data_IF_114348771308
#
_entry.id   IF_114348771308
#
_cell.length_a   1.000
_cell.length_b   1.000
_cell.length_c   1.000
_cell.angle_alpha   90.00
_cell.angle_beta   90.00
_cell.angle_gamma   90.00
#
_symmetry.space_group_name_H-M   'P 1'
#
loop_
_entity.id
_entity.type
_entity.pdbx_description
1 polymer ?
#
# COMPACT_ATOMS: atom_id res chain seq x y z
N UNK A 1 6.21 2.16 -17.78
CA UNK A 1 5.99 2.02 -16.54
C UNK A 1 5.38 1.46 -15.96
N UNK A 2 5.45 0.65 -14.72
CA UNK A 2 5.25 -0.12 -13.85
C UNK A 2 4.96 0.64 -12.43
N UNK A 3 3.14 0.99 -12.14
CA UNK A 3 3.51 1.67 -10.20
C UNK A 3 2.98 0.62 -9.73
N UNK A 4 4.32 0.35 -8.29
CA UNK A 4 3.96 -0.09 -6.97
C UNK A 4 2.96 0.63 -6.40
N UNK A 5 1.56 0.23 -6.88
CA UNK A 5 0.70 1.14 -5.74
C UNK A 5 0.18 0.55 -4.62
N UNK A 6 0.75 -0.69 -4.01
CA UNK A 6 0.21 -1.59 -3.09
C UNK A 6 0.62 -1.03 -1.41
N UNK A 7 0.14 0.65 -1.57
CA UNK A 7 0.24 0.93 -0.41
C UNK A 7 -0.87 2.36 -0.73
N UNK A 8 -1.17 2.48 -2.20
CA UNK A 8 -1.69 3.99 -2.47
C UNK A 8 -3.19 3.48 -2.58
N UNK A 9 -3.94 2.49 -2.41
CA UNK A 9 -5.37 2.18 -2.70
C UNK A 9 -6.05 3.73 -2.09
N UNK A 10 -6.85 4.25 -2.81
CA UNK A 10 -7.44 5.50 -2.60
C UNK A 10 -6.58 6.54 -2.32
N UNK A 11 -5.48 6.90 -2.87
CA UNK A 11 -4.39 7.83 -2.72
C UNK A 11 -4.59 8.45 -4.74
N UNK A 12 -4.79 9.58 -4.71
CA UNK A 12 -4.67 10.55 -5.68
C UNK A 12 -3.71 11.14 -5.99
N UNK A 13 -3.54 11.69 -7.45
CA UNK A 13 -2.60 12.65 -8.06
C UNK A 13 -3.16 13.26 -9.06
N UNK A 14 -3.56 14.94 -8.48
CA UNK A 14 -4.46 15.75 -9.27
C UNK A 14 -5.84 14.93 -9.99
N UNK A 15 -6.39 14.51 -9.04
CA UNK A 15 -7.73 13.88 -8.67
C UNK A 15 -7.40 12.32 -9.44
N UNK A 16 -6.42 11.86 -10.19
CA UNK A 16 -6.47 11.01 -10.80
C UNK A 16 -5.87 9.82 -9.53
N UNK A 17 -6.20 8.57 -9.38
CA UNK A 17 -6.44 7.53 -8.26
C UNK A 17 -4.71 6.93 -8.76
N UNK A 18 -4.11 6.89 -7.59
CA UNK A 18 -2.36 6.00 -8.01
C UNK A 18 -2.67 4.66 -8.70
N UNK A 19 -1.54 3.97 -8.99
CA UNK A 19 -2.28 2.73 -9.94
C UNK A 19 -2.55 2.66 -11.30
N UNK A 20 -3.03 4.15 -12.02
CA UNK A 20 -3.77 4.17 -13.08
C UNK A 20 -2.79 4.93 -14.21
N UNK A 21 -1.58 5.23 -13.58
CA UNK A 21 -0.40 6.57 -14.36
C UNK A 21 0.03 5.68 -15.28
N UNK A 22 0.32 4.70 -15.06
CA UNK A 22 1.53 3.64 -15.74
C UNK A 22 0.54 2.57 -16.62
N UNK A 23 1.57 1.73 -17.17
CA UNK A 23 0.65 0.57 -17.56
C UNK A 23 0.08 -0.79 -17.23
N UNK A 24 0.81 -0.65 -16.04
CA UNK A 24 0.45 -1.56 -15.03
C UNK A 24 0.42 -1.16 -14.01
N UNK A 25 -0.45 -1.09 -12.80
CA UNK A 25 -0.69 -1.04 -11.39
C UNK A 25 -0.80 -1.94 -10.37
N UNK A 26 0.11 -2.20 -9.46
CA UNK A 26 0.03 -3.36 -8.71
C UNK A 26 -0.83 -2.90 -7.11
N UNK A 27 -1.26 -3.45 -6.72
CA UNK A 27 -2.51 -3.44 -5.45
C UNK A 27 -2.06 -4.67 -4.57
N UNK A 28 -2.39 -3.95 -3.34
CA UNK A 28 -1.74 -5.13 -2.19
C UNK A 28 -2.68 -5.40 -1.65
N UNK A 29 -3.21 -6.60 -1.33
CA UNK A 29 -4.05 -6.51 0.10
C UNK A 29 -3.55 -7.89 0.94
N UNK A 30 -2.40 -7.52 1.30
CA UNK A 30 -1.77 -8.56 2.29
C UNK A 30 -2.28 -7.98 3.78
N UNK A 31 -2.08 -8.53 5.05
CA UNK A 31 -2.87 -8.47 6.62
C UNK A 31 -2.64 -6.81 6.95
N UNK A 32 -1.96 -5.99 6.35
CA UNK A 32 -1.61 -4.40 7.33
C UNK A 32 -1.97 -3.80 5.67
N UNK A 33 -2.36 -4.21 4.57
CA UNK A 33 -2.80 -3.02 3.75
C UNK A 33 -4.20 -2.23 4.24
N UNK A 34 -4.82 -1.29 3.47
CA UNK A 34 -5.85 -0.80 3.45
C UNK A 34 -7.27 -1.77 3.35
N UNK A 35 -7.27 -2.60 2.49
CA UNK A 35 -7.99 -3.89 3.02
C UNK A 35 -7.43 -5.22 2.77
N UNK A 36 -7.52 -6.14 3.02
CA UNK A 36 -6.58 -7.10 3.05
C UNK A 36 -7.98 -8.60 2.52
N UNK A 37 -7.27 -9.60 2.46
CA UNK A 37 -7.37 -10.74 1.97
C UNK A 37 -6.79 -11.86 2.59
N UNK A 38 -6.04 -11.58 3.56
CA UNK A 38 -4.71 -12.10 3.97
C UNK A 38 -3.56 -12.44 3.45
N UNK A 39 -4.03 -11.85 1.72
CA UNK A 39 -2.74 -12.08 0.57
C UNK A 39 -3.18 -12.01 -0.60
N UNK A 40 -2.16 -11.67 -1.15
CA UNK A 40 -3.06 -11.65 -2.40
C UNK A 40 -2.24 -10.14 -3.07
N UNK A 41 -3.74 -9.39 -4.13
CA UNK A 41 -3.53 -8.87 -4.33
C UNK A 41 -4.22 -8.36 -5.78
N UNK A 42 -4.30 -6.90 -6.66
CA UNK A 42 -4.60 -6.98 -7.91
C UNK A 42 -3.77 -6.02 -8.85
N UNK A 43 -3.79 -6.53 -9.84
CA UNK A 43 -3.26 -6.05 -11.18
C UNK A 43 -4.56 -5.49 -12.15
N UNK A 44 -3.65 -3.58 -12.07
CA UNK A 44 -4.79 -2.71 -13.02
C UNK A 44 -3.55 -3.48 -14.19
N UNK A 45 -4.83 -3.06 -15.26
CA UNK A 45 -4.48 -2.94 -17.00
C UNK A 45 -5.03 -1.87 -17.55
N UNK A 46 -4.40 -1.48 -18.74
CA UNK A 46 -4.99 -0.59 -19.31
C UNK A 46 -6.16 -1.29 -20.38
N UNK A 47 -5.87 -2.68 -20.81
CA UNK A 47 -6.73 -3.36 -22.05
C UNK A 47 -7.37 -3.99 -21.28
N UNK A 48 -8.75 -4.64 -21.46
CA UNK A 48 -9.15 -6.19 -21.73
C UNK A 48 -8.25 -7.09 -22.06
N UNK A 49 -7.46 -7.41 -23.28
CA UNK A 49 -6.78 -8.16 -23.74
C UNK A 49 -5.37 -8.05 -22.64
N UNK A 50 -4.80 -7.06 -21.99
CA UNK A 50 -3.54 -7.04 -21.35
C UNK A 50 -4.50 -8.02 -19.73
N UNK A 51 -5.50 -7.76 -19.52
CA UNK A 51 -5.65 -8.27 -18.06
C UNK A 51 -6.14 -9.80 -18.42
N UNK A 52 -7.00 -10.32 -20.09
CA UNK A 52 -6.84 -11.99 -20.13
C UNK A 52 -5.24 -12.16 -20.13
N UNK A 53 -4.52 -11.88 -20.81
CA UNK A 53 -2.56 -12.23 -20.98
C UNK A 53 -2.25 -12.09 -19.71
N UNK A 54 -2.44 -11.53 -18.85
CA UNK A 54 -2.04 -11.70 -17.42
C UNK A 54 -2.85 -12.69 -16.75
N UNK A 55 -4.25 -13.05 -16.73
CA UNK A 55 -4.92 -14.00 -16.27
C UNK A 55 -4.42 -15.50 -16.80
N UNK A 56 -3.72 -15.43 -18.09
CA UNK A 56 -3.60 -16.70 -18.50
C UNK A 56 -2.12 -16.97 -17.66
N UNK A 57 -1.75 -16.33 -17.56
CA UNK A 57 -0.23 -16.51 -16.95
C UNK A 57 -0.56 -16.81 -15.72
N UNK A 58 -1.47 -16.10 -14.78
CA UNK A 58 -1.28 -16.24 -13.79
C UNK A 58 -2.23 -17.27 -12.90
N UNK A 59 -3.02 -18.42 -14.21
CA UNK A 59 -3.81 -19.54 -14.38
C UNK A 59 -2.78 -20.77 -14.99
N UNK A 60 -1.65 -20.47 -14.24
CA UNK A 60 -0.78 -21.58 -14.88
C UNK A 60 -0.37 -21.43 -16.94
N UNK A 61 -1.00 -20.53 -17.68
CA UNK A 61 -0.84 -20.29 -18.61
C UNK A 61 -1.10 -21.85 -19.62
N UNK A 62 -2.29 -22.63 -19.16
CA UNK A 62 -2.74 -23.55 -19.48
C UNK A 62 -3.94 -22.99 -20.56
N UNK A 63 -3.33 -23.84 -22.52
CA UNK A 63 -3.97 -23.59 -23.12
C UNK A 63 -5.57 -23.93 -23.35
N UNK A 64 -6.19 -23.99 -24.17
CA UNK A 64 -8.14 -24.48 -24.27
C UNK A 64 -7.84 -25.08 -25.22
N UNK A 65 -7.41 -26.30 -24.47
CA UNK A 65 -7.39 -27.81 -25.26
C UNK A 65 -8.53 -29.11 -24.00
N UNK A 66 -8.66 -30.00 -24.56
CA UNK A 66 -9.44 -30.81 -24.02
C UNK A 66 -8.60 -31.62 -22.94
N UNK A 67 -7.38 -31.74 -23.31
CA UNK A 67 -5.96 -31.78 -22.48
C UNK A 67 -4.91 -30.90 -21.63
N UNK A 68 -4.26 -31.38 -20.42
CA UNK A 68 -3.43 -30.38 -20.09
C UNK A 68 -2.46 -30.05 -21.36
N UNK A 69 -2.16 -29.00 -21.78
CA UNK A 69 -0.79 -28.20 -22.82
C UNK A 69 -1.00 -27.03 -22.36
N UNK A 70 0.54 -27.01 -22.18
CA UNK A 70 1.17 -25.68 -21.89
C UNK A 70 2.32 -25.41 -22.68
N UNK A 71 2.37 -24.43 -23.88
CA UNK A 71 3.59 -23.81 -24.43
C UNK A 71 3.92 -22.42 -23.98
N UNK A 72 3.45 -22.11 -22.65
CA UNK A 72 4.66 -21.06 -22.17
C UNK A 72 4.12 -21.61 -20.59
N UNK A 73 5.76 -21.28 -19.74
CA UNK A 73 6.02 -20.80 -18.34
C UNK A 73 4.88 -20.23 -17.98
N UNK A 74 4.08 -20.88 -16.79
CA UNK A 74 2.48 -19.81 -16.33
C UNK A 74 3.25 -20.40 -15.09
N UNK A 75 2.11 -19.50 -13.92
CA UNK A 75 2.06 -19.36 -12.48
C UNK A 75 0.59 -19.51 -11.53
N UNK A 76 0.80 -20.15 -10.56
CA UNK A 76 -0.04 -19.91 -9.33
C UNK A 76 -0.62 -19.02 -9.07
N UNK A 77 -1.10 -17.86 -9.38
CA UNK A 77 -1.23 -16.34 -9.05
C UNK A 77 -1.99 -16.22 -8.40
N UNK A 78 -3.49 -16.87 -9.15
CA UNK A 78 -4.76 -16.56 -9.10
C UNK A 78 -5.08 -16.26 -7.89
N UNK A 79 -6.19 -15.14 -7.29
CA UNK A 79 -6.30 -15.69 -5.73
C UNK A 79 -7.50 -16.49 -5.50
N UNK A 80 -7.72 -17.08 -4.43
CA UNK A 80 -8.76 -18.10 -3.97
C UNK A 80 -10.14 -17.40 -3.88
N UNK A 81 -10.92 -18.62 -4.61
CA UNK A 81 -12.40 -17.69 -4.21
C UNK A 81 -12.96 -17.14 -2.95
N UNK A 82 -12.28 -17.97 -1.91
CA UNK A 82 -12.18 -17.26 -0.09
C UNK A 82 -11.73 -16.03 -0.10
N UNK A 83 -10.58 -15.80 -0.60
CA UNK A 83 -9.99 -14.42 -0.75
C UNK A 83 -10.57 -13.45 -1.26
N UNK A 84 -10.82 -13.77 -2.68
CA UNK A 84 -11.95 -13.26 -3.49
C UNK A 84 -13.32 -12.46 -2.43
N UNK A 85 -13.62 -13.38 -1.89
CA UNK A 85 -15.09 -13.36 -1.05
C UNK A 85 -14.93 -12.61 -0.37
N UNK A 86 -13.63 -11.99 0.78
CA UNK A 86 -12.97 -11.46 1.98
C UNK A 86 -13.16 -9.94 1.03
N UNK A 87 -12.39 -10.23 -0.19
CA UNK A 87 -12.02 -8.58 -0.33
C UNK A 87 -13.02 -7.85 -1.18
N UNK A 88 -14.30 -8.58 -1.29
CA UNK A 88 -15.45 -7.85 -2.02
C UNK A 88 -16.30 -7.40 -0.56
N UNK A 89 -15.82 -8.38 0.71
CA UNK A 89 -16.64 -7.63 1.64
C UNK A 89 -15.71 -6.55 2.20
N UNK A 90 -14.87 -6.40 1.87
CA UNK A 90 -13.71 -5.29 2.57
C UNK A 90 -14.20 -3.55 1.85
N UNK A 91 -13.80 -4.22 0.13
CA UNK A 91 -14.08 -3.00 -0.74
C UNK A 91 -15.91 -2.55 -0.33
N UNK A 92 -16.53 -3.03 0.48
CA UNK A 92 -17.37 -2.17 0.83
C UNK A 92 -17.86 -1.22 1.69
N UNK A 93 -16.41 -1.12 2.65
CA UNK A 93 -16.16 -0.47 3.68
C UNK A 93 -14.67 0.21 3.62
N UNK A 94 -14.38 0.17 2.44
CA UNK A 94 -12.76 0.61 1.64
C UNK A 94 -13.05 2.26 2.40
N UNK A 95 -14.20 2.96 1.36
CA UNK A 95 -13.82 4.42 1.90
C UNK A 95 -14.05 4.91 3.25
N UNK A 96 -15.03 4.06 3.85
CA UNK A 96 -14.62 4.15 5.69
C UNK A 96 -13.02 4.04 6.08
N UNK A 97 -12.44 3.05 5.54
CA UNK A 97 -11.19 2.65 6.27
C UNK A 97 -10.47 3.87 5.88
N UNK A 98 -10.49 4.10 4.80
CA UNK A 98 -9.68 5.58 3.93
C UNK A 98 -9.77 6.90 4.71
N UNK A 99 -11.10 7.12 5.01
CA UNK A 99 -11.33 8.31 6.35
C UNK A 99 -11.16 8.30 7.40
N UNK A 100 -11.15 7.01 8.25
CA UNK A 100 -10.23 6.23 9.45
C UNK A 100 -9.02 7.18 9.59
N UNK A 101 -7.96 6.31 8.34
CA UNK A 101 -6.52 6.68 7.99
C UNK A 101 -6.13 8.07 8.18
N UNK A 102 -7.47 8.80 7.46
CA UNK A 102 -7.16 10.37 7.25
C UNK A 102 -7.11 11.24 8.86
N UNK A 103 -8.27 10.60 9.43
CA UNK A 103 -8.46 10.86 10.94
C UNK A 103 -7.61 10.98 11.47
N UNK A 104 -7.08 9.23 11.36
CA UNK A 104 -5.85 9.34 12.37
C UNK A 104 -4.54 10.31 11.98
N UNK A 105 -4.38 10.21 11.00
CA UNK A 105 -3.07 11.34 10.53
C UNK A 105 -3.33 12.48 11.05
N UNK A 106 -4.71 13.37 10.96
CA UNK A 106 -4.83 14.46 11.71
C UNK A 106 -4.81 14.79 13.36
N UNK A 107 -4.81 13.36 13.65
CA UNK A 107 -4.92 12.99 15.15
C UNK A 107 -3.85 13.52 15.34
N UNK A 108 -2.66 12.77 14.80
CA UNK A 108 -0.83 12.68 14.91
C UNK A 108 -0.48 13.79 14.78
N UNK A 109 -1.52 15.12 13.51
CA UNK A 109 -0.76 16.38 13.61
C UNK A 109 -0.84 16.93 14.42
N UNK A 110 -2.04 17.07 14.86
CA UNK A 110 -2.69 17.50 16.08
C UNK A 110 -1.99 17.90 17.39
N UNK A 111 -1.29 16.46 17.79
CA UNK A 111 -1.02 16.16 19.12
C UNK A 111 0.28 16.71 18.85
N UNK A 112 1.23 16.24 17.92
CA UNK A 112 2.61 16.39 17.33
C UNK A 112 3.22 17.74 17.14
N UNK A 113 1.87 18.53 16.47
CA UNK A 113 2.46 20.10 16.46
C UNK A 113 2.70 20.61 17.86
N UNK A 114 3.54 21.52 17.77
CA UNK A 114 4.39 22.07 18.56
C UNK A 114 5.33 21.67 19.33
N UNK A 115 5.67 19.68 19.41
CA UNK A 115 7.14 19.46 19.45
C UNK A 115 8.18 19.95 18.92
N UNK A 116 9.32 20.39 19.39
CA UNK A 116 10.35 20.89 18.72
C UNK A 116 10.80 19.69 18.04
N UNK A 117 11.76 19.44 16.84
CA UNK A 117 12.22 18.79 16.27
C UNK A 117 11.41 17.01 16.04
N UNK A 118 10.10 17.30 15.82
CA UNK A 118 9.19 16.28 15.28
C UNK A 118 7.94 17.22 14.40
N UNK A 119 8.30 16.58 12.97
CA UNK A 119 7.46 16.87 12.46
C UNK A 119 6.53 15.87 11.54
N UNK A 120 5.17 16.05 11.21
CA UNK A 120 4.30 14.78 10.69
C UNK A 120 4.29 15.21 9.16
N UNK A 121 4.76 14.31 8.44
CA UNK A 121 4.45 14.54 6.85
C UNK A 121 3.30 14.46 6.46
N UNK A 122 3.25 15.49 5.48
CA UNK A 122 2.06 16.00 4.97
C UNK A 122 2.02 15.71 3.49
N UNK A 123 0.80 15.49 3.04
CA UNK A 123 0.82 15.87 1.31
C UNK A 123 1.99 17.11 0.63
N UNK A 124 2.80 16.68 -0.33
CA UNK A 124 3.61 17.41 -0.82
C UNK A 124 3.14 18.87 -0.98
N UNK A 125 1.98 18.93 -2.00
CA UNK A 125 0.75 20.20 -2.84
C UNK A 125 -0.46 19.48 -2.51
N UNK A 126 -1.23 20.59 -2.67
CA UNK A 126 -2.68 20.19 -2.89
C UNK A 126 -3.64 19.44 -4.19
N UNK A 127 -2.19 19.07 -5.24
CA UNK A 127 -2.14 18.00 -6.21
C UNK A 127 -2.16 16.64 -5.78
N UNK A 128 -1.54 16.35 -4.46
CA UNK A 128 -2.00 14.95 -3.76
C UNK A 128 -2.28 15.20 -2.18
N UNK A 129 -3.68 13.77 -2.81
CA UNK A 129 -4.28 13.50 -1.93
C UNK A 129 -3.98 12.16 -1.43
N UNK A 130 -3.14 11.68 -0.04
CA UNK A 130 -2.64 10.37 0.54
C UNK A 130 -3.95 9.67 0.46
N UNK A 131 -4.07 8.76 0.80
CA UNK A 131 -4.37 7.81 1.98
C UNK A 131 -4.28 7.34 3.40
N UNK A 132 -3.04 8.39 3.91
CA UNK A 132 -2.23 8.02 5.18
C UNK A 132 -2.21 6.56 5.68
N UNK A 133 -2.22 5.65 4.72
CA UNK A 133 -2.11 4.26 5.06
C UNK A 133 -1.38 4.02 6.47
N UNK A 134 -0.11 4.29 6.71
CA UNK A 134 0.66 4.85 7.66
C UNK A 134 1.18 6.33 7.82
N UNK A 135 1.12 6.42 9.06
CA UNK A 135 1.24 7.93 9.87
C UNK A 135 2.89 8.36 9.98
N UNK A 136 3.72 8.73 9.49
CA UNK A 136 5.51 9.10 9.18
C UNK A 136 5.02 10.27 9.87
N UNK A 137 6.80 10.34 10.93
CA UNK A 137 7.43 11.51 11.31
C UNK A 137 8.64 11.50 11.07
N UNK A 138 9.23 12.97 11.08
CA UNK A 138 10.54 13.32 10.90
C UNK A 138 10.80 13.55 12.43
N UNK A 139 12.35 12.99 12.52
CA UNK A 139 12.79 13.61 13.97
C UNK A 139 14.23 14.49 13.73
N UNK A 140 13.95 15.12 14.54
CA UNK A 140 15.38 16.30 14.43
C UNK A 140 15.97 15.88 15.59
N UNK A 141 17.13 14.86 15.54
CA UNK A 141 17.91 15.19 17.08
C UNK A 141 18.44 16.38 17.25
N UNK A 142 18.69 17.53 16.70
CA UNK A 142 19.34 18.74 17.01
C UNK A 142 18.21 19.17 17.99
N UNK A 143 17.05 19.23 17.47
CA UNK A 143 16.14 19.69 18.05
C UNK A 143 15.12 18.96 19.55
N UNK A 144 15.44 17.66 19.88
CA UNK A 144 15.04 16.34 19.70
C UNK A 144 16.08 16.14 21.61
N UNK A 145 16.65 17.04 22.08
CA UNK A 145 17.96 16.17 23.00
C UNK A 145 18.22 15.33 22.71
N UNK A 146 18.83 15.06 21.12
CA UNK A 146 19.78 14.37 20.80
C UNK A 146 18.97 12.63 20.39
N UNK A 147 17.76 12.83 20.76
CA UNK A 147 16.93 11.85 20.74
C UNK A 147 16.89 11.54 19.20
N UNK A 148 17.05 10.57 18.69
CA UNK A 148 16.73 9.81 17.31
C UNK A 148 15.27 9.23 16.80
N UNK A 149 14.86 9.18 15.82
CA UNK A 149 14.15 8.18 15.45
C UNK A 149 13.57 6.98 16.06
N UNK A 150 14.97 6.31 15.86
CA UNK A 150 15.36 5.34 16.42
C UNK A 150 15.33 4.93 18.21
N UNK A 151 15.58 5.99 18.58
CA UNK A 151 15.23 6.00 20.39
C UNK A 151 13.80 6.14 20.65
N UNK A 152 13.17 6.98 19.58
CA UNK A 152 11.73 6.63 19.93
C UNK A 152 11.06 5.18 19.74
N UNK A 153 11.33 5.12 18.43
CA UNK A 153 10.71 3.52 18.11
C UNK A 153 11.02 2.54 19.18
N UNK A 154 12.00 2.49 19.50
CA UNK A 154 12.82 1.08 21.22
C UNK A 154 12.01 1.75 21.97
N UNK A 155 11.83 3.34 22.72
CA UNK A 155 10.95 3.79 23.58
C UNK A 155 9.20 3.25 23.40
N UNK A 156 8.75 2.82 22.20
CA UNK A 156 7.54 3.00 21.84
C UNK A 156 7.30 1.27 22.02
N UNK A 157 8.19 0.23 21.66
CA UNK A 157 8.48 -0.92 21.61
C UNK A 157 8.29 -1.24 23.13
N UNK A 158 8.79 -0.59 24.09
CA UNK A 158 8.83 -0.51 25.85
C UNK A 158 7.38 -0.94 25.74
N UNK A 159 6.19 -0.07 25.43
CA UNK A 159 4.75 0.33 25.53
C UNK A 159 4.47 -0.40 24.86
N UNK A 160 4.76 -1.21 24.48
CA UNK A 160 4.25 -2.32 23.21
C UNK A 160 3.12 -1.74 22.49
N UNK A 161 3.80 -1.17 21.70
CA UNK A 161 3.27 0.12 20.60
C UNK A 161 4.65 -0.45 19.47
N UNK A 162 3.81 -0.75 18.46
CA UNK A 162 4.94 -0.67 17.19
C UNK A 162 5.06 0.32 16.71
N UNK A 163 6.48 0.69 15.95
CA UNK A 163 6.59 1.18 14.85
C UNK A 163 7.60 1.25 14.26
N UNK A 164 8.09 1.63 12.94
CA UNK A 164 8.97 1.05 12.18
C UNK A 164 10.17 2.37 11.70
N UNK A 165 11.21 1.96 11.69
CA UNK A 165 12.40 3.33 10.66
C UNK A 165 11.68 3.38 9.06
N UNK A 166 11.37 4.00 8.48
CA UNK A 166 11.35 4.11 7.02
C UNK A 166 11.84 3.38 6.14
N UNK A 167 11.79 2.96 5.02
CA UNK A 167 12.13 1.49 4.34
C UNK A 167 13.46 2.73 3.58
N UNK A 168 15.23 1.69 3.70
CA UNK A 168 15.99 2.48 2.93
C UNK A 168 15.41 2.09 1.73
N UNK A 169 16.16 2.75 0.59
CA UNK A 169 15.73 3.33 -0.71
C UNK A 169 16.59 1.88 -1.00
N UNK A 170 15.78 1.36 -2.34
CA UNK A 170 16.65 0.12 -2.91
C UNK A 170 18.24 0.71 -3.72
N UNK A 171 18.64 1.63 -3.96
CA UNK A 171 19.76 1.91 -4.15
C UNK A 171 20.71 1.76 -3.32
N UNK A 172 20.36 2.02 -1.69
CA UNK A 172 21.33 1.72 -0.40
C UNK A 172 21.25 0.78 0.18
N UNK A 173 20.35 -0.31 -0.44
CA UNK A 173 20.41 -1.93 -0.08
C UNK A 173 21.70 -2.54 -0.74
#
# INVERSE_FOLDING_TARGET
VMEDAAEAMGSTYKGRQCGTFGEFGALSFNGNKMITTSGGGALICRTEEEAKRTMFFATQARENRPYYYHEHIGYNYRMSNICAGIGRGQMEVVDEHIARRRAIHSLYTEHLNGYKGISVKQNPSEEFDSNFWLTCIEVDPAQCNGKSADDIRLYLETQNVESRLLWRPMHMQ
#
